data_IF_253124511710
#
_entry.id   IF_253124511710
#
_cell.length_a   1.000
_cell.length_b   1.000
_cell.length_c   1.000
_cell.angle_alpha   90.00
_cell.angle_beta   90.00
_cell.angle_gamma   90.00
#
_symmetry.space_group_name_H-M   'P 1'
#
loop_
_entity.id
_entity.type
_entity.pdbx_description
1 polymer ?
#
# COMPACT_ATOMS: atom_id res chain seq x y z
N UNK A 1 -9.25 -20.13 37.19
CA UNK A 1 -8.51 -19.02 36.05
C UNK A 1 -7.35 -19.93 35.87
N UNK A 2 -6.36 -20.66 35.16
CA UNK A 2 -5.61 -21.61 34.62
C UNK A 2 -4.53 -20.60 34.79
N UNK A 3 -3.05 -21.12 35.16
CA UNK A 3 -1.98 -20.51 35.03
C UNK A 3 -1.79 -19.94 33.75
N UNK A 4 -1.70 -21.42 32.67
CA UNK A 4 -1.37 -21.04 31.19
C UNK A 4 -2.37 -19.38 31.03
N UNK A 5 -3.96 -19.35 31.21
CA UNK A 5 -4.71 -18.32 30.77
C UNK A 5 -3.89 -17.13 31.16
N UNK A 6 -3.24 -17.30 32.42
CA UNK A 6 -2.71 -15.62 33.16
C UNK A 6 -1.38 -15.38 32.32
N UNK A 7 -0.73 -16.17 31.74
CA UNK A 7 0.54 -15.99 31.06
C UNK A 7 0.37 -15.41 29.76
N UNK A 8 -0.82 -16.10 29.09
CA UNK A 8 -1.23 -16.03 27.95
C UNK A 8 -1.45 -14.93 27.47
N UNK A 9 -2.38 -14.04 28.67
CA UNK A 9 -2.94 -12.45 28.87
C UNK A 9 -1.97 -11.58 29.47
N UNK A 10 -0.75 -11.39 30.13
CA UNK A 10 0.34 -11.24 30.16
C UNK A 10 1.33 -10.63 28.98
N UNK A 11 1.53 -11.86 28.29
CA UNK A 11 2.40 -12.44 26.78
C UNK A 11 1.72 -11.36 25.79
N UNK A 12 0.61 -11.76 25.41
CA UNK A 12 -0.40 -11.13 24.68
C UNK A 12 -0.71 -8.87 24.51
N UNK A 13 -0.78 -9.02 25.73
CA UNK A 13 -0.74 -7.80 26.61
C UNK A 13 0.90 -6.59 26.16
N UNK A 14 1.38 -7.56 26.35
CA UNK A 14 2.79 -6.81 26.15
C UNK A 14 2.71 -6.69 24.25
N UNK A 15 2.30 -8.02 23.72
CA UNK A 15 2.53 -7.55 22.07
C UNK A 15 1.84 -6.78 21.66
N UNK A 16 0.42 -6.38 22.86
CA UNK A 16 -0.74 -5.03 22.21
C UNK A 16 0.59 -3.58 22.66
N UNK A 17 1.27 -4.05 23.67
CA UNK A 17 1.76 -2.49 23.75
C UNK A 17 2.85 -2.20 22.73
N UNK A 18 3.49 -3.56 22.46
CA UNK A 18 4.71 -2.72 21.49
C UNK A 18 3.95 -2.66 19.89
N UNK A 19 2.97 -3.20 19.78
CA UNK A 19 2.03 -2.78 18.28
C UNK A 19 2.03 -1.18 18.82
N UNK A 20 1.43 -1.20 19.67
CA UNK A 20 0.84 0.38 19.73
C UNK A 20 1.89 1.47 19.76
N UNK A 21 2.70 0.95 20.75
CA UNK A 21 4.38 1.86 20.03
C UNK A 21 4.85 2.46 18.94
N UNK A 22 4.66 1.19 18.30
CA UNK A 22 5.22 1.31 16.48
C UNK A 22 4.45 1.75 15.90
N UNK A 23 2.67 1.85 15.67
CA UNK A 23 1.51 2.95 15.41
C UNK A 23 1.83 4.28 15.54
N UNK A 24 2.06 4.53 17.46
CA UNK A 24 1.78 5.47 17.68
C UNK A 24 3.19 6.30 17.65
N UNK A 25 4.43 6.05 17.35
CA UNK A 25 5.96 6.44 17.23
C UNK A 25 6.42 6.30 16.21
N UNK A 26 5.60 6.68 14.60
CA UNK A 26 6.04 6.16 13.59
C UNK A 26 6.93 6.77 12.88
N UNK A 27 7.89 7.88 13.44
CA UNK A 27 8.99 8.99 13.40
C UNK A 27 10.37 8.45 13.87
N UNK A 28 10.30 7.93 14.99
CA UNK A 28 11.65 7.55 15.40
C UNK A 28 12.52 6.49 15.31
N UNK A 29 12.32 5.51 14.35
CA UNK A 29 12.81 3.96 14.66
C UNK A 29 14.32 4.08 13.60
N UNK A 30 15.19 3.38 13.48
CA UNK A 30 15.84 3.47 12.61
C UNK A 30 15.93 3.06 11.12
N UNK A 31 16.37 3.67 10.24
CA UNK A 31 16.53 2.98 8.75
C UNK A 31 16.83 2.30 8.37
N UNK A 32 16.10 0.48 8.16
CA UNK A 32 16.43 -0.53 7.74
C UNK A 32 16.04 -0.57 6.42
N UNK A 33 17.19 -1.59 5.59
CA UNK A 33 16.92 -1.86 4.37
C UNK A 33 15.89 -2.33 4.17
N UNK A 34 15.66 -2.04 2.55
CA UNK A 34 13.57 -2.49 1.92
C UNK A 34 14.22 -3.68 1.67
N UNK A 35 15.30 -3.82 1.09
CA UNK A 35 15.41 -5.25 0.73
C UNK A 35 16.05 -6.61 1.29
N UNK A 36 16.78 -6.37 2.62
CA UNK A 36 16.99 -6.86 4.17
C UNK A 36 15.60 -7.13 4.72
N UNK A 37 14.11 -6.47 4.66
CA UNK A 37 13.22 -6.10 5.06
C UNK A 37 12.11 -7.23 4.24
N UNK A 38 12.56 -7.40 2.91
CA UNK A 38 11.50 -8.19 1.43
C UNK A 38 12.31 -9.53 2.05
N UNK A 39 13.41 -10.02 2.01
CA UNK A 39 13.84 -11.08 2.14
C UNK A 39 13.35 -12.09 3.48
N UNK A 40 13.29 -11.14 4.53
CA UNK A 40 12.88 -11.52 5.69
C UNK A 40 11.63 -11.78 5.84
N UNK A 41 10.85 -11.43 4.94
CA UNK A 41 9.27 -11.07 4.75
C UNK A 41 8.81 -12.50 4.09
N UNK A 42 9.26 -12.47 2.94
CA UNK A 42 9.16 -13.35 1.88
C UNK A 42 9.39 -14.53 3.10
N UNK A 43 10.84 -15.02 2.90
CA UNK A 43 10.98 -16.23 3.33
C UNK A 43 10.37 -16.91 4.98
N UNK A 44 9.77 -15.69 6.08
CA UNK A 44 9.14 -15.98 6.99
C UNK A 44 7.64 -16.25 6.27
N UNK A 45 6.90 -16.08 5.23
CA UNK A 45 6.01 -16.19 4.54
C UNK A 45 5.89 -17.50 3.73
N UNK A 46 7.26 -18.13 3.36
CA UNK A 46 6.85 -19.56 2.87
C UNK A 46 7.41 -20.51 3.50
N UNK A 47 8.09 -20.30 4.56
CA UNK A 47 8.74 -20.93 5.47
C UNK A 47 8.43 -21.63 7.06
N UNK A 48 7.28 -20.23 7.03
CA UNK A 48 6.48 -20.54 8.75
C UNK A 48 5.08 -20.01 8.36
N UNK A 49 4.55 -19.37 7.34
CA UNK A 49 2.86 -19.06 7.51
C UNK A 49 2.48 -20.34 6.50
N UNK A 50 2.78 -20.69 5.57
CA UNK A 50 2.44 -21.06 4.82
C UNK A 50 2.47 -22.78 4.82
N UNK A 51 3.66 -23.19 5.38
CA UNK A 51 3.37 -24.20 6.15
C UNK A 51 2.00 -24.58 7.00
N UNK A 52 2.26 -23.86 8.26
CA UNK A 52 1.12 -23.16 9.18
C UNK A 52 -0.21 -23.70 8.79
N UNK A 53 -0.29 -22.49 7.22
CA UNK A 53 -1.83 -22.97 6.92
C UNK A 53 -1.79 -24.20 6.44
N UNK A 54 -0.71 -25.08 5.32
CA UNK A 54 -1.48 -26.28 5.30
C UNK A 54 -1.52 -27.17 5.80
N UNK A 55 -0.69 -27.16 7.20
CA UNK A 55 -0.88 -28.22 8.16
C UNK A 55 -1.90 -28.77 8.84
N UNK A 56 -2.62 -27.03 9.02
CA UNK A 56 -3.78 -26.29 10.16
C UNK A 56 -5.32 -26.57 9.72
N UNK A 57 -5.26 -26.35 8.06
CA UNK A 57 -6.80 -25.70 7.70
C UNK A 57 -7.44 -26.62 7.70
N UNK A 58 -8.86 -26.85 7.90
CA UNK A 58 -9.91 -27.52 7.99
C UNK A 58 -10.03 -28.33 6.80
N UNK A 59 -10.46 -29.60 6.62
CA UNK A 59 -10.64 -30.16 5.49
C UNK A 59 -12.27 -29.95 5.24
N UNK A 60 -12.46 -28.15 4.38
CA UNK A 60 -13.68 -27.89 4.41
C UNK A 60 -13.44 -27.49 2.34
N UNK A 61 -14.57 -27.55 1.74
CA UNK A 61 -16.23 -28.34 2.34
C UNK A 61 -15.50 -29.88 1.29
N UNK A 62 -14.92 -30.14 0.35
CA UNK A 62 -14.58 -31.23 -0.48
C UNK A 62 -13.35 -32.11 -0.35
N UNK A 63 -13.04 -32.33 0.46
CA UNK A 63 -11.44 -32.99 0.64
C UNK A 63 -10.48 -32.66 -0.45
N UNK A 64 -10.89 -31.66 -1.64
CA UNK A 64 -9.65 -31.40 -2.62
C UNK A 64 -9.06 -30.41 -2.08
N UNK A 65 -7.14 -30.84 -2.36
CA UNK A 65 -6.33 -30.53 -1.69
C UNK A 65 -5.95 -29.71 -2.37
N UNK A 66 -6.41 -29.09 -3.87
CA UNK A 66 -6.41 -28.16 -4.90
C UNK A 66 -7.12 -26.66 -3.95
N UNK A 67 -7.80 -26.69 -2.81
CA UNK A 67 -8.37 -25.34 -2.09
C UNK A 67 -7.89 -25.02 -0.83
N UNK A 68 -6.50 -25.44 -0.69
CA UNK A 68 -5.88 -25.36 0.64
C UNK A 68 -5.40 -23.98 1.27
N UNK A 69 -5.06 -23.56 -0.74
CA UNK A 69 -4.97 -22.19 -0.46
C UNK A 69 -5.78 -20.92 -1.11
N UNK A 70 -7.36 -21.74 -0.97
CA UNK A 70 -8.02 -20.61 -1.14
C UNK A 70 -8.36 -19.35 -0.51
N UNK A 71 -8.28 -19.58 0.79
CA UNK A 71 -8.42 -18.35 1.55
C UNK A 71 -7.45 -17.37 1.33
N UNK A 72 -5.69 -17.47 1.46
CA UNK A 72 -4.50 -16.82 0.89
C UNK A 72 -5.11 -16.19 -0.26
N UNK A 73 -5.74 -17.11 -1.56
CA UNK A 73 -5.83 -16.58 -2.79
C UNK A 73 -7.00 -15.08 -2.41
N UNK A 74 -8.11 -15.73 -1.59
CA UNK A 74 -9.05 -14.75 -1.33
C UNK A 74 -8.68 -13.41 -1.15
N UNK A 75 -7.89 -13.78 0.09
CA UNK A 75 -7.26 -12.38 0.75
C UNK A 75 -6.14 -11.73 0.17
N UNK A 76 -5.42 -12.22 -0.76
CA UNK A 76 -4.58 -11.70 -1.66
C UNK A 76 -5.21 -10.52 -2.99
N UNK A 77 -6.28 -11.22 -3.64
CA UNK A 77 -7.19 -10.77 -4.60
C UNK A 77 -7.90 -9.79 -4.17
N UNK A 78 -8.49 -9.85 -2.51
CA UNK A 78 -9.58 -8.79 -2.25
C UNK A 78 -8.66 -7.48 -1.97
N UNK A 79 -7.62 -7.34 -1.84
CA UNK A 79 -6.76 -6.36 -1.09
C UNK A 79 -6.53 -5.72 -2.91
N UNK A 80 -6.04 -7.18 -3.85
CA UNK A 80 -5.99 -6.10 -5.31
C UNK A 80 -6.86 -5.37 -6.12
N UNK A 81 -7.99 -6.14 -5.90
CA UNK A 81 -9.49 -5.80 -6.71
C UNK A 81 -9.96 -4.53 -6.36
N UNK A 82 -9.39 -4.29 -4.78
CA UNK A 82 -10.28 -3.13 -3.96
C UNK A 82 -9.38 -1.81 -4.35
N UNK A 83 -7.58 -1.91 -4.19
CA UNK A 83 -6.94 -1.13 -4.67
C UNK A 83 -7.11 -0.94 -6.00
N UNK A 84 -7.61 -1.50 -7.03
CA UNK A 84 -7.39 -1.55 -8.33
C UNK A 84 -8.68 -1.03 -9.09
N UNK A 85 -9.77 -0.94 -8.40
CA UNK A 85 -11.14 -0.53 -8.27
C UNK A 85 -11.47 0.90 -7.71
N UNK A 86 -10.44 1.06 -6.92
CA UNK A 86 -10.07 2.91 -6.76
C UNK A 86 -9.24 3.70 -7.74
N UNK A 87 -8.34 2.85 -8.29
CA UNK A 87 -7.47 3.53 -9.31
C UNK A 87 -8.30 3.24 -10.87
N UNK A 88 -9.57 2.89 -10.71
CA UNK A 88 -10.28 2.99 -11.83
C UNK A 88 -11.62 3.67 -11.94
N UNK A 89 -11.79 3.52 -10.72
CA UNK A 89 -12.90 4.25 -10.73
C UNK A 89 -12.74 5.83 -9.90
N UNK A 90 -11.91 5.97 -9.60
CA UNK A 90 -11.57 7.77 -9.22
C UNK A 90 -10.64 8.25 -10.68
N UNK A 91 -11.87 8.96 -11.45
CA UNK A 91 -11.78 10.52 -12.02
C UNK A 91 -11.51 10.03 -13.57
N UNK A 92 -11.65 8.78 -13.82
CA UNK A 92 -11.64 8.27 -15.55
C UNK A 92 -12.12 9.11 -16.63
N UNK A 93 -12.96 10.09 -16.53
CA UNK A 93 -13.20 11.24 -16.92
C UNK A 93 -12.12 12.27 -16.96
N UNK A 94 -11.62 12.47 -15.75
CA UNK A 94 -10.77 13.40 -15.68
C UNK A 94 -9.23 13.11 -16.31
N UNK A 95 -9.19 11.72 -15.95
CA UNK A 95 -7.78 11.58 -16.89
C UNK A 95 -8.21 11.29 -18.53
N UNK A 96 -8.92 10.88 -18.55
CA UNK A 96 -9.48 10.63 -20.20
C UNK A 96 -9.30 11.93 -20.71
N UNK A 97 -9.79 13.59 -19.90
CA UNK A 97 -9.65 14.83 -20.27
C UNK A 97 -8.03 15.42 -20.52
N UNK A 98 -7.48 15.24 -19.40
CA UNK A 98 -6.25 15.47 -18.84
C UNK A 98 -5.14 15.02 -20.03
N UNK A 99 -5.16 13.59 -20.64
CA UNK A 99 -4.85 13.04 -22.11
C UNK A 99 -4.70 13.68 -22.52
N UNK A 100 -6.03 13.76 -23.11
CA UNK A 100 -6.69 14.94 -24.20
C UNK A 100 -5.76 16.12 -24.30
N UNK A 101 -5.54 17.12 -23.37
CA UNK A 101 -4.79 18.26 -23.22
C UNK A 101 -3.67 17.83 -22.94
N UNK A 102 -2.73 17.30 -22.50
CA UNK A 102 -1.40 16.93 -22.78
C UNK A 102 -1.23 16.46 -24.23
N UNK A 103 -1.90 15.67 -24.96
CA UNK A 103 -1.69 15.56 -26.18
C UNK A 103 -1.72 17.00 -27.05
N UNK A 104 -2.75 17.44 -26.86
CA UNK A 104 -3.29 18.93 -27.67
C UNK A 104 -1.87 19.76 -26.77
N UNK A 105 -1.69 20.20 -25.82
CA UNK A 105 -0.12 20.77 -25.39
C UNK A 105 0.81 20.45 -26.61
N UNK A 106 1.46 18.74 -26.19
CA UNK A 106 2.42 18.12 -26.91
C UNK A 106 2.02 19.28 -28.67
N UNK A 107 1.29 18.76 -28.83
CA UNK A 107 0.83 19.58 -30.91
C UNK A 107 0.93 20.89 -30.73
N UNK A 108 0.34 21.48 -29.94
CA UNK A 108 0.74 23.13 -30.10
C UNK A 108 2.41 23.47 -29.97
N UNK A 109 2.87 22.95 -28.87
CA UNK A 109 4.48 23.17 -28.64
C UNK A 109 5.22 22.38 -29.90
N UNK A 110 5.06 21.57 -30.51
CA UNK A 110 5.41 21.42 -31.98
C UNK A 110 5.28 22.40 -32.69
N UNK A 111 4.26 23.15 -32.78
CA UNK A 111 3.48 23.95 -34.03
C UNK A 111 4.39 25.62 -33.57
N UNK A 112 4.89 25.29 -32.70
CA UNK A 112 5.34 26.69 -32.09
C UNK A 112 6.72 26.56 -32.43
N UNK A 113 7.48 25.47 -31.89
CA UNK A 113 8.70 25.13 -32.52
C UNK A 113 9.00 25.32 -34.40
N UNK A 114 7.71 24.97 -35.12
CA UNK A 114 8.22 25.18 -36.13
C UNK A 114 7.45 26.30 -36.67
N UNK A 115 6.97 27.82 -36.07
CA UNK A 115 6.47 28.54 -36.45
C UNK A 115 7.77 29.65 -35.92
N UNK A 116 8.76 29.45 -34.40
CA UNK A 116 9.84 29.97 -34.19
C UNK A 116 11.28 29.63 -35.40
N UNK A 117 10.86 28.42 -36.02
CA UNK A 117 12.01 28.19 -37.47
C UNK A 117 11.58 28.87 -38.35
N UNK A 118 10.54 28.91 -38.69
CA UNK A 118 9.87 30.08 -39.95
C UNK A 118 10.47 31.63 -39.65
N UNK A 119 10.34 31.86 -38.57
CA UNK A 119 10.44 33.00 -37.67
C UNK A 119 12.01 33.52 -37.99
N UNK A 120 12.61 31.81 -37.64
CA UNK A 120 14.37 32.56 -37.85
C UNK A 120 15.07 32.70 -39.18
N UNK A 121 14.57 31.69 -40.17
CA UNK A 121 14.45 31.68 -41.52
C UNK A 121 14.07 33.51 -42.38
N UNK A 122 13.49 33.71 -41.50
CA UNK A 122 12.56 34.99 -42.50
C UNK A 122 13.33 36.27 -42.03
N UNK A 123 13.88 36.18 -40.53
CA UNK A 123 14.95 37.29 -39.98
C UNK A 123 16.39 37.11 -40.83
N UNK A 124 16.33 36.22 -41.50
CA UNK A 124 17.70 35.68 -42.41
C UNK A 124 17.71 36.13 -43.46
N UNK A 125 16.79 36.74 -44.29
CA UNK A 125 16.75 37.13 -45.16
C UNK A 125 17.13 38.94 -45.50
N UNK A 126 17.73 39.23 -46.78
CA UNK A 126 17.90 40.74 -47.09
C UNK A 126 16.96 41.53 -47.04
N UNK A 127 15.61 41.15 -47.17
CA UNK A 127 14.42 41.64 -47.92
C UNK A 127 13.42 40.84 -46.37
N UNK A 128 12.95 41.86 -45.87
CA UNK A 128 12.27 41.75 -44.66
C UNK A 128 10.98 42.47 -44.70
N UNK A 129 9.79 41.56 -44.71
CA UNK A 129 8.60 42.18 -44.68
C UNK A 129 8.24 41.81 -43.42
N UNK A 130 8.60 42.97 -42.23
CA UNK A 130 7.98 43.76 -41.62
C UNK A 130 6.24 43.25 -41.03
N UNK A 131 5.53 43.72 -42.07
CA UNK A 131 3.99 43.02 -41.46
C UNK A 131 4.28 41.57 -40.91
N UNK A 132 4.80 40.57 -41.81
CA UNK A 132 4.80 38.90 -42.19
C UNK A 132 5.57 39.04 -40.55
N UNK A 133 6.46 39.17 -40.31
CA UNK A 133 7.18 39.16 -38.69
C UNK A 133 6.50 39.70 -38.03
N UNK A 134 5.67 40.63 -37.86
CA UNK A 134 4.65 40.82 -36.84
C UNK A 134 3.69 39.86 -36.58
N UNK A 135 3.26 39.59 -37.70
CA UNK A 135 1.86 38.69 -37.74
C UNK A 135 2.53 37.03 -36.89
N UNK A 136 3.47 37.04 -37.51
CA UNK A 136 4.37 35.56 -36.90
C UNK A 136 4.53 36.03 -35.21
N UNK A 137 5.56 37.13 -34.96
CA UNK A 137 4.90 37.46 -33.45
C UNK A 137 3.69 37.15 -32.48
N UNK A 138 2.98 37.77 -33.38
CA UNK A 138 1.40 37.92 -33.05
C UNK A 138 1.21 36.54 -32.75
N UNK A 139 1.24 35.58 -34.04
CA UNK A 139 1.00 34.20 -33.76
C UNK A 139 1.70 33.30 -32.67
N UNK A 140 3.10 33.67 -32.41
CA UNK A 140 3.69 32.72 -31.42
C UNK A 140 3.25 33.32 -29.93
N UNK A 141 2.59 34.76 -30.06
CA UNK A 141 1.79 35.12 -28.52
C UNK A 141 0.79 34.17 -27.99
N UNK A 142 -0.16 34.35 -29.24
CA UNK A 142 -1.03 33.72 -29.06
C UNK A 142 -0.84 32.14 -28.67
N UNK A 143 0.14 31.07 -29.49
CA UNK A 143 0.01 30.01 -29.20
C UNK A 143 0.52 29.94 -27.87
N UNK A 144 1.33 30.54 -27.53
CA UNK A 144 2.03 30.93 -25.95
C UNK A 144 1.38 31.09 -24.63
N UNK A 145 0.30 31.65 -25.45
CA UNK A 145 -0.89 32.20 -24.63
C UNK A 145 -2.08 30.92 -23.93
N UNK A 146 -2.33 30.24 -25.48
CA UNK A 146 -2.52 29.22 -25.52
C UNK A 146 -2.30 28.05 -24.80
N UNK A 147 -0.84 27.71 -24.55
CA UNK A 147 -0.12 26.53 -24.49
C UNK A 147 -0.31 26.72 -22.76
N UNK A 148 -0.46 27.63 -22.00
CA UNK A 148 -0.09 28.29 -20.70
C UNK A 148 -1.25 28.19 -20.38
N UNK A 149 -2.55 28.19 -20.71
CA UNK A 149 -3.92 27.73 -20.17
C UNK A 149 -3.79 26.08 -20.52
N UNK A 150 -3.57 25.48 -21.48
CA UNK A 150 -3.97 24.41 -21.70
C UNK A 150 -2.84 23.24 -20.09
N UNK A 151 -1.73 24.13 -19.63
CA UNK A 151 -0.77 23.98 -18.58
C UNK A 151 -1.60 23.75 -17.34
N UNK A 152 -2.13 25.04 -17.27
CA UNK A 152 -2.71 25.27 -16.30
C UNK A 152 -4.18 24.11 -15.78
N UNK A 153 -4.83 23.95 -16.51
CA UNK A 153 -6.09 22.95 -16.87
C UNK A 153 -5.62 21.65 -16.76
N UNK A 154 -4.36 21.26 -17.45
CA UNK A 154 -4.07 20.00 -17.01
C UNK A 154 -3.57 19.98 -14.78
N UNK A 155 -2.62 20.91 -14.64
CA UNK A 155 -2.17 20.83 -13.13
C UNK A 155 -3.99 21.01 -12.29
N UNK A 156 -4.80 21.41 -13.06
CA UNK A 156 -5.99 21.63 -12.57
C UNK A 156 -6.59 20.03 -11.93
N UNK A 157 -6.76 19.72 -13.32
CA UNK A 157 -6.82 17.75 -13.39
C UNK A 157 -6.21 16.90 -12.44
N UNK A 158 -4.78 17.09 -12.57
CA UNK A 158 -3.90 16.80 -11.93
C UNK A 158 -4.27 16.58 -10.63
N UNK A 159 -4.11 17.99 -9.58
CA UNK A 159 -4.40 18.42 -8.41
C UNK A 159 -5.38 17.27 -7.66
N UNK A 160 -6.55 17.75 -8.82
CA UNK A 160 -8.03 16.73 -8.37
C UNK A 160 -8.28 15.57 -8.58
N UNK A 161 -7.48 15.07 -9.46
CA UNK A 161 -7.48 13.64 -9.46
C UNK A 161 -6.52 13.16 -8.13
N UNK A 162 -5.32 13.63 -8.31
CA UNK A 162 -4.23 13.42 -6.93
C UNK A 162 -5.01 13.31 -5.44
N UNK A 163 -5.84 14.50 -5.39
CA UNK A 163 -6.76 15.06 -3.94
C UNK A 163 -7.77 13.35 -3.79
N UNK A 164 -8.49 13.12 -4.88
CA UNK A 164 -9.75 12.20 -4.69
C UNK A 164 -8.77 10.72 -4.74
N UNK A 165 -7.94 10.35 -5.51
CA UNK A 165 -7.43 9.63 -5.25
C UNK A 165 -6.59 8.74 -4.22
N UNK A 166 -5.59 10.24 -3.44
CA UNK A 166 -4.78 10.15 -2.36
C UNK A 166 -6.00 9.42 -1.31
N UNK A 167 -7.13 10.68 -1.01
CA UNK A 167 -8.19 10.51 0.03
C UNK A 167 -8.95 8.94 0.19
N UNK A 168 -8.91 8.52 -1.33
CA UNK A 168 -9.53 6.90 -1.41
C UNK A 168 -8.75 6.04 -0.66
N UNK A 169 -7.30 6.23 -1.56
CA UNK A 169 -6.30 5.04 -0.72
C UNK A 169 -5.95 5.22 0.20
N UNK A 170 -6.16 6.05 0.93
CA UNK A 170 -5.59 6.53 2.60
C UNK A 170 -6.86 5.86 3.43
N UNK A 171 -8.43 5.65 2.70
CA UNK A 171 -9.54 5.41 3.69
C UNK A 171 -9.12 3.54 3.24
N UNK A 172 -8.68 3.19 2.31
CA UNK A 172 -8.69 1.59 1.79
C UNK A 172 -7.90 1.08 2.74
N UNK A 173 -6.11 2.15 2.92
CA UNK A 173 -5.13 1.44 3.49
C UNK A 173 -5.17 1.67 5.32
N UNK A 174 -6.35 2.51 5.79
CA UNK A 174 -6.60 2.63 6.67
C UNK A 174 -7.72 1.71 7.32
N UNK A 175 -8.79 1.15 6.39
CA UNK A 175 -9.12 -0.03 6.43
C UNK A 175 -8.83 -1.31 6.61
N UNK A 176 -7.62 -1.37 5.20
CA UNK A 176 -7.02 -2.78 5.97
C UNK A 176 -6.20 -2.80 6.48
N UNK A 177 -4.95 -1.61 7.19
CA UNK A 177 -4.69 -2.00 8.34
C UNK A 177 -5.02 -2.07 9.86
N UNK A 178 -6.55 -1.41 9.73
CA UNK A 178 -7.52 -1.72 11.31
C UNK A 178 -7.53 -3.30 11.03
N UNK A 179 -8.18 -3.38 9.98
CA UNK A 179 -8.58 -5.03 9.80
C UNK A 179 -7.05 -6.21 10.13
N UNK A 180 -6.64 -5.28 9.59
CA UNK A 180 -4.98 -7.11 9.81
C UNK A 180 -4.55 -6.53 11.09
N UNK A 181 -4.62 -5.38 12.15
CA UNK A 181 -3.76 -5.25 13.54
C UNK A 181 -5.15 -5.72 14.24
N UNK A 182 -6.52 -5.19 14.11
CA UNK A 182 -7.17 -6.51 14.74
C UNK A 182 -7.08 -7.77 15.13
N UNK A 183 -7.06 -8.55 13.32
CA UNK A 183 -7.03 -9.73 13.38
C UNK A 183 -5.77 -10.43 13.75
N UNK A 184 -4.97 -9.67 13.52
CA UNK A 184 -3.08 -9.74 14.37
C UNK A 184 -3.15 -9.95 15.77
N UNK A 185 -4.26 -9.34 16.39
CA UNK A 185 -4.22 -9.31 17.81
C UNK A 185 -5.13 -10.50 18.24
N UNK A 186 -6.15 -11.09 17.38
CA UNK A 186 -6.97 -12.17 18.07
C UNK A 186 -6.07 -13.42 17.77
N UNK A 187 -5.16 -13.65 16.27
CA UNK A 187 -4.57 -14.50 15.68
C UNK A 187 -3.17 -14.60 16.65
N UNK A 188 -2.35 -14.02 17.48
CA UNK A 188 -1.33 -14.01 18.42
C UNK A 188 -2.11 -14.41 19.71
N UNK A 189 -3.27 -14.12 20.55
CA UNK A 189 -4.13 -15.20 21.09
C UNK A 189 -3.97 -16.41 21.29
N UNK A 190 -4.57 -17.04 20.01
CA UNK A 190 -4.68 -18.13 19.44
C UNK A 190 -3.87 -18.63 19.39
N UNK A 191 -2.73 -18.51 18.91
CA UNK A 191 -1.34 -19.31 18.53
C UNK A 191 -0.69 -19.20 20.34
N UNK A 192 -0.56 -18.16 20.56
CA UNK A 192 0.38 -18.69 22.42
C UNK A 192 -0.42 -19.39 22.90
N UNK A 193 -1.79 -19.69 22.74
CA UNK A 193 -2.92 -20.76 23.45
C UNK A 193 -2.21 -22.25 23.16
N UNK A 194 -1.74 -22.00 22.11
CA UNK A 194 -0.94 -23.31 21.05
C UNK A 194 -0.37 -23.57 21.30
N UNK A 195 0.99 -22.58 21.56
CA UNK A 195 1.88 -22.83 21.83
C UNK A 195 2.43 -23.05 23.30
N UNK A 196 1.43 -22.76 24.66
CA UNK A 196 1.22 -23.24 25.44
C UNK A 196 1.24 -25.07 25.73
N UNK A 197 -0.27 -24.84 24.89
CA UNK A 197 0.08 -26.03 24.72
C UNK A 197 0.56 -27.64 24.24
N UNK A 198 1.40 -27.43 23.35
CA UNK A 198 2.15 -27.84 22.63
C UNK A 198 3.70 -27.90 22.15
N UNK A 199 3.54 -26.89 23.39
CA UNK A 199 5.32 -26.06 23.56
C UNK A 199 5.70 -26.06 22.53
N UNK A 200 5.19 -25.20 21.58
CA UNK A 200 6.32 -24.54 20.17
C UNK A 200 6.15 -23.03 20.55
N UNK A 201 6.80 -22.54 19.28
CA UNK A 201 7.00 -21.02 19.26
C UNK A 201 6.20 -20.39 18.37
N UNK A 202 5.12 -20.68 18.02
CA UNK A 202 4.73 -20.22 16.51
C UNK A 202 4.27 -18.87 16.94
N UNK A 203 3.36 -18.68 17.59
CA UNK A 203 2.65 -17.18 18.43
C UNK A 203 3.50 -16.26 18.40
N UNK A 204 4.77 -16.27 18.93
CA UNK A 204 5.73 -15.26 19.07
C UNK A 204 6.53 -15.22 17.68
N UNK A 205 7.19 -16.11 17.36
CA UNK A 205 7.11 -15.56 15.49
C UNK A 205 6.61 -15.12 14.43
N UNK A 206 5.19 -15.41 14.80
CA UNK A 206 4.01 -14.95 14.46
C UNK A 206 3.72 -13.35 14.73
N UNK A 207 3.81 -13.05 16.06
CA UNK A 207 4.27 -11.18 16.55
C UNK A 207 5.30 -10.80 16.20
N UNK A 208 6.66 -11.16 16.28
CA UNK A 208 7.72 -10.60 15.42
C UNK A 208 7.54 -10.66 14.18
N UNK A 209 6.96 -11.22 13.02
CA UNK A 209 7.29 -10.99 12.00
C UNK A 209 5.68 -9.80 11.81
N UNK A 210 4.63 -10.01 12.35
CA UNK A 210 3.67 -8.60 12.02
C UNK A 210 4.10 -7.47 12.58
N UNK A 211 4.77 -7.49 14.00
CA UNK A 211 5.64 -6.17 14.11
C UNK A 211 6.36 -5.57 13.38
N UNK A 212 7.57 -6.20 12.58
CA UNK A 212 8.32 -6.07 11.77
C UNK A 212 7.72 -5.64 10.88
N UNK A 213 6.49 -6.10 10.42
CA UNK A 213 5.63 -5.65 8.69
C UNK A 213 5.18 -4.26 9.53
N UNK A 214 4.31 -4.05 10.66
CA UNK A 214 3.59 -2.65 11.27
C UNK A 214 4.77 -1.87 11.27
N UNK A 215 5.60 -2.14 11.63
CA UNK A 215 7.48 -1.16 11.32
C UNK A 215 7.77 -0.73 10.49
N UNK A 216 7.82 -1.45 9.31
CA UNK A 216 7.81 -1.32 7.51
C UNK A 216 6.76 -0.48 7.00
N UNK A 217 5.58 -1.17 7.23
CA UNK A 217 4.53 -0.40 6.48
C UNK A 217 4.32 1.25 6.31
N UNK A 218 4.73 1.68 8.03
CA UNK A 218 4.82 2.69 8.64
C UNK A 218 5.67 3.42 7.89
N UNK A 219 6.55 3.02 7.45
CA UNK A 219 7.76 3.67 6.58
C UNK A 219 7.56 3.89 5.01
N UNK A 220 6.53 2.75 4.37
CA UNK A 220 6.71 3.08 2.80
C UNK A 220 6.06 4.20 2.12
N UNK A 221 7.31 4.73 1.37
CA UNK A 221 7.60 5.94 0.58
C UNK A 221 6.28 6.27 -0.55
N UNK A 222 6.44 7.11 -0.75
CA UNK A 222 5.90 7.64 -2.13
C UNK A 222 5.06 6.95 -3.17
N UNK A 223 4.44 5.99 -3.18
CA UNK A 223 4.38 4.99 -4.41
C UNK A 223 3.64 5.83 -5.82
N UNK A 224 4.07 5.39 -6.83
CA UNK A 224 3.77 6.23 -8.19
C UNK A 224 2.42 5.87 -8.85
N UNK A 225 1.38 6.37 -8.65
CA UNK A 225 0.51 5.22 -9.34
C UNK A 225 -0.02 5.65 -10.98
N UNK A 226 0.25 6.78 -11.43
CA UNK A 226 0.03 7.20 -12.89
C UNK A 226 1.58 7.47 -13.09
N UNK A 227 2.44 6.90 -13.81
CA UNK A 227 3.14 7.13 -14.41
C UNK A 227 3.40 8.11 -15.67
N UNK A 228 2.73 7.48 -16.26
CA UNK A 228 1.41 8.91 -17.55
C UNK A 228 1.02 10.22 -17.42
N UNK A 229 1.09 10.24 -15.74
CA UNK A 229 0.25 11.61 -15.69
C UNK A 229 1.42 12.24 -14.71
N UNK A 230 2.08 11.60 -13.84
CA UNK A 230 2.99 12.15 -12.92
C UNK A 230 2.20 12.46 -11.37
N UNK A 231 1.31 11.42 -11.49
CA UNK A 231 0.35 11.15 -10.35
C UNK A 231 1.13 10.51 -9.12
N UNK A 232 1.67 10.77 -8.04
CA UNK A 232 1.88 10.18 -7.02
C UNK A 232 0.81 10.72 -5.75
N UNK A 233 1.37 8.70 -5.10
CA UNK A 233 0.61 9.17 -3.76
C UNK A 233 1.61 10.04 -2.72
N UNK A 234 0.53 10.97 -2.36
CA UNK A 234 1.65 11.90 -1.55
C UNK A 234 1.02 11.78 -0.10
N UNK A 235 2.04 10.86 0.59
CA UNK A 235 1.86 10.56 1.57
C UNK A 235 0.93 11.12 3.37
N UNK A 236 0.05 11.88 3.17
CA UNK A 236 -0.01 13.29 3.93
C UNK A 236 -0.90 12.13 5.70
N UNK A 237 0.32 11.92 6.15
CA UNK A 237 -0.01 10.80 7.51
C UNK A 237 -0.56 12.24 8.64
N UNK A 238 -0.63 13.27 8.34
CA UNK A 238 -0.74 14.43 9.30
C UNK A 238 -2.11 14.77 9.64
N UNK A 239 -3.32 14.51 9.30
CA UNK A 239 -4.58 15.63 9.67
C UNK A 239 -5.19 15.03 10.58
N UNK A 240 -5.14 13.52 10.86
CA UNK A 240 -6.18 13.06 11.88
C UNK A 240 -5.66 12.21 13.11
N UNK A 241 -5.64 12.70 14.16
CA UNK A 241 -5.38 12.13 15.32
C UNK A 241 -6.15 11.32 16.08
N UNK A 242 -7.52 11.42 15.48
CA UNK A 242 -8.30 10.47 15.85
C UNK A 242 -7.87 8.72 15.18
N UNK A 243 -7.57 9.00 13.69
CA UNK A 243 -7.30 7.96 13.33
C UNK A 243 -6.38 6.89 13.63
N UNK A 244 -5.02 7.68 13.92
CA UNK A 244 -4.35 7.38 14.31
C UNK A 244 -4.28 6.88 15.46
N UNK A 245 -5.07 7.08 16.78
CA UNK A 245 -5.57 6.34 18.05
C UNK A 245 -5.98 5.12 17.85
N UNK A 246 -7.23 4.98 16.77
CA UNK A 246 -8.04 4.00 16.33
C UNK A 246 -7.07 2.66 15.84
N UNK A 247 -6.24 3.09 14.66
CA UNK A 247 -5.02 2.37 14.32
C UNK A 247 -4.61 2.17 15.48
N UNK A 248 -3.46 2.38 16.36
CA UNK A 248 -2.72 1.82 17.04
C UNK A 248 -3.64 1.08 18.06
N UNK A 249 -4.73 1.10 18.44
CA UNK A 249 -5.57 0.19 19.78
C UNK A 249 -6.64 -0.75 18.98
N UNK A 250 -6.46 -0.91 17.50
CA UNK A 250 -6.80 -2.08 17.26
C UNK A 250 -6.23 -3.19 17.24
N UNK A 251 -4.93 -3.57 17.58
CA UNK A 251 -4.01 -4.42 17.98
C UNK A 251 -4.67 -4.92 19.35
N UNK A 252 -4.69 -4.20 20.10
CA UNK A 252 -4.98 -3.90 21.73
C UNK A 252 -6.53 -4.84 21.82
N UNK A 253 -7.38 -4.10 20.70
CA UNK A 253 -8.65 -4.71 20.92
C UNK A 253 -8.99 -6.39 20.33
N UNK A 254 -8.22 -6.16 19.07
CA UNK A 254 -7.87 -7.56 18.77
C UNK A 254 -7.27 -8.69 19.81
N UNK A 255 -6.41 -8.23 20.87
CA UNK A 255 -5.61 -9.22 21.81
C UNK A 255 -6.74 -9.12 22.86
N UNK A 256 -7.57 -8.07 23.05
CA UNK A 256 -9.07 -8.09 24.27
C UNK A 256 -10.06 -9.18 23.67
N UNK A 257 -10.45 -9.18 22.25
CA UNK A 257 -11.28 -10.17 21.89
C UNK A 257 -10.78 -11.48 21.66
N UNK A 258 -9.65 -12.03 21.07
CA UNK A 258 -8.78 -13.24 21.76
C UNK A 258 -8.53 -13.82 22.71
N UNK A 259 -8.62 -12.98 23.97
CA UNK A 259 -8.31 -13.36 25.61
C UNK A 259 -9.91 -13.25 25.93
N UNK A 260 -10.74 -12.69 25.21
CA UNK A 260 -12.37 -13.23 25.38
C UNK A 260 -12.69 -14.53 25.26
N UNK A 261 -12.40 -14.66 23.57
CA UNK A 261 -12.88 -16.07 23.13
C UNK A 261 -12.13 -17.30 23.69
N UNK A 262 -10.85 -17.23 24.19
CA UNK A 262 -9.83 -18.10 24.90
C UNK A 262 -10.87 -18.43 26.14
N UNK A 263 -11.08 -17.44 27.07
CA UNK A 263 -11.78 -16.80 28.24
C UNK A 263 -12.91 -17.92 28.24
N UNK A 264 -14.37 -17.77 26.87
CA UNK A 264 -15.47 -18.90 26.93
C UNK A 264 -14.94 -20.23 26.62
N UNK A 265 -13.82 -20.15 26.21
CA UNK A 265 -13.46 -21.56 25.59
C UNK A 265 -14.52 -21.55 24.32
N UNK A 266 -14.12 -20.77 23.26
CA UNK A 266 -15.04 -20.44 22.00
C UNK A 266 -14.25 -22.32 21.08
N UNK A 267 -14.62 -22.94 20.87
CA UNK A 267 -13.59 -23.88 19.63
C UNK A 267 -14.22 -23.63 18.40
N UNK A 268 -12.97 -22.36 18.03
CA UNK A 268 -12.97 -21.77 16.75
C UNK A 268 -12.36 -22.14 15.35
N UNK A 269 -11.39 -23.39 15.99
CA UNK A 269 -9.93 -23.40 15.34
C UNK A 269 -10.17 -23.68 13.75
N UNK A 270 -12.03 -24.15 12.88
CA UNK A 270 -11.69 -23.97 11.63
C UNK A 270 -11.91 -22.37 11.13
N UNK A 271 -12.72 -21.76 11.70
CA UNK A 271 -13.04 -20.27 11.57
C UNK A 271 -11.46 -18.89 11.57
N UNK A 272 -11.04 -19.92 12.86
CA UNK A 272 -9.56 -19.22 12.97
C UNK A 272 -8.98 -19.48 12.17
N UNK A 273 -8.22 -20.36 11.31
CA UNK A 273 -7.36 -21.03 10.27
C UNK A 273 -7.71 -20.47 8.90
N UNK A 274 -9.37 -20.16 8.82
CA UNK A 274 -9.50 -19.45 7.53
C UNK A 274 -9.47 -18.39 7.84
N UNK A 275 -9.77 -17.20 8.56
CA UNK A 275 -9.32 -15.95 9.29
C UNK A 275 -7.78 -15.58 8.96
N UNK A 276 -6.65 -16.47 9.71
CA UNK A 276 -5.42 -16.72 9.61
C UNK A 276 -4.65 -17.12 8.07
N UNK A 277 -5.75 -17.37 7.09
CA UNK A 277 -5.38 -17.74 5.88
C UNK A 277 -5.61 -16.33 5.24
N UNK A 278 -7.02 -16.11 5.40
CA UNK A 278 -6.72 -14.97 4.88
C UNK A 278 -6.10 -13.68 4.90
N UNK A 279 -5.66 -13.48 6.28
CA UNK A 279 -4.64 -12.46 6.86
C UNK A 279 -3.52 -12.84 5.57
N UNK A 280 -2.81 -14.39 5.99
CA UNK A 280 -1.71 -14.51 5.12
C UNK A 280 -2.01 -14.20 3.57
N UNK A 281 -3.08 -13.93 2.97
CA UNK A 281 -3.04 -13.26 2.00
C UNK A 281 -2.91 -12.12 1.82
N UNK A 282 -3.71 -10.92 2.56
CA UNK A 282 -3.79 -9.69 3.06
C UNK A 282 -1.86 -9.36 3.15
N UNK A 283 -1.25 -10.13 3.45
CA UNK A 283 0.11 -10.06 4.42
C UNK A 283 0.85 -10.54 2.78
N UNK A 284 0.38 -11.11 2.18
CA UNK A 284 1.10 -11.52 0.99
C UNK A 284 1.46 -10.42 -0.31
N UNK A 285 -0.48 -9.69 -0.50
CA UNK A 285 -0.41 -8.62 -1.38
C UNK A 285 0.93 -7.42 -0.80
N UNK A 286 0.62 -7.31 0.42
CA UNK A 286 1.26 -6.24 0.67
C UNK A 286 3.07 -6.79 0.79
N UNK A 287 3.28 -7.83 0.69
CA UNK A 287 4.98 -7.56 0.86
C UNK A 287 5.00 -7.51 -0.89
N UNK A 288 4.17 -8.12 -1.69
CA UNK A 288 4.68 -8.30 -2.92
C UNK A 288 4.58 -6.51 -3.93
N UNK A 289 3.22 -6.02 -2.94
CA UNK A 289 3.59 -4.56 -3.38
C UNK A 289 4.28 -3.79 -2.86
N UNK A 290 4.54 -3.68 -1.71
CA UNK A 290 4.83 -2.61 -0.77
C UNK A 290 6.07 -3.05 -0.47
N UNK A 291 6.75 -3.92 -0.36
CA UNK A 291 7.63 -4.38 0.42
C UNK A 291 8.71 -4.52 -0.33
N UNK A 292 8.65 -5.53 -1.68
CA UNK A 292 9.79 -5.69 -2.65
C UNK A 292 9.84 -4.71 -3.41
N UNK A 293 11.35 -4.19 -3.12
CA UNK A 293 11.30 -2.76 -3.82
C UNK A 293 11.41 -3.06 -5.33
N UNK A 294 11.11 -1.63 -5.97
CA UNK A 294 10.37 -1.85 -7.70
C UNK A 294 11.70 -1.46 -8.31
N UNK A 295 12.10 -1.93 -9.40
CA UNK A 295 13.30 -1.99 -10.27
C UNK A 295 14.57 -1.68 -10.07
N UNK A 296 15.28 -0.82 -10.29
CA UNK A 296 16.64 -0.54 -9.44
C UNK A 296 16.77 0.25 -8.36
N UNK A 297 15.84 0.17 -7.50
CA UNK A 297 15.92 0.39 -6.14
C UNK A 297 16.16 -0.48 -5.14
N UNK A 298 16.32 -2.22 -5.90
CA UNK A 298 16.33 -3.59 -4.80
C UNK A 298 17.97 -3.14 -4.60
N UNK A 299 18.76 -4.34 -3.82
CA UNK A 299 20.18 -4.46 -3.40
C UNK A 299 19.99 -5.73 -3.02
N UNK A 300 19.97 -6.75 -3.75
CA UNK A 300 20.49 -8.24 -4.12
C UNK A 300 20.71 -9.00 -2.91
N UNK A 301 22.44 -8.51 -2.35
CA UNK A 301 22.87 -8.75 -1.13
C UNK A 301 22.11 -9.02 -0.22
N UNK A 302 21.34 -7.81 0.22
CA UNK A 302 20.62 -7.43 1.36
C UNK A 302 19.42 -8.25 1.47
N UNK A 303 18.65 -8.30 -0.10
CA UNK A 303 17.44 -9.30 -0.14
C UNK A 303 17.74 -11.15 0.69
N UNK A 304 19.21 -11.42 -0.09
CA UNK A 304 19.44 -12.60 0.16
C UNK A 304 19.52 -13.04 1.49
N UNK A 305 20.40 -11.91 2.46
CA UNK A 305 20.43 -12.06 3.93
C UNK A 305 19.50 -12.25 4.62
N UNK A 306 18.45 -11.85 4.00
CA UNK A 306 17.01 -11.77 4.75
C UNK A 306 16.44 -12.78 4.42
#
# INVERSE_FOLDING_TARGET
>A
MSISFIIIAIVSLIFGALFFIVDFFQRTHPKLNFSLIAGISISYFFLVLLPEIAENIPIIPFELNFFEYLFVLIGFVFVHISEKLILQKVDSKSQKRMRKLIKKEKILQKVEENIENILTQELEKDDLDDSALKDIALTIADLHKQGGAFKEEINRYKAKIQTHINEDLSNLRFFTNFSYHLLVGIIVVGLLTIDLRENTIKGILFFLFAWFRAVITNRSERHVIFTDLDIYETYDIEVNMTRKYVLALSNFLGVLIGLLLELISFEYTELFYIFFSFISGVILYTIVREIIPEKEKGKPIYFLIG
#
